data_IF_595569910478
#
_entry.id   IF_595569910478
#
_cell.length_a   1.000
_cell.length_b   1.000
_cell.length_c   1.000
_cell.angle_alpha   90.00
_cell.angle_beta   90.00
_cell.angle_gamma   90.00
#
_symmetry.space_group_name_H-M   'P 1'
#
loop_
_entity.id
_entity.type
_entity.pdbx_description
1 polymer ?
#
# COMPACT_ATOMS: atom_id res chain seq x y z
N UNK A 1 -3.05 9.83 31.02
CA UNK A 1 -3.48 10.71 30.00
C UNK A 1 -2.70 10.53 28.85
N UNK A 2 -3.59 9.48 27.86
CA UNK A 2 -2.68 9.77 26.64
C UNK A 2 -4.03 9.57 25.76
N UNK A 3 -4.73 10.62 25.46
CA UNK A 3 -6.59 10.50 24.66
C UNK A 3 -5.37 10.33 23.61
N UNK A 4 -5.69 9.57 22.46
CA UNK A 4 -5.66 9.30 21.32
C UNK A 4 -6.54 9.78 20.92
N UNK A 5 -6.16 10.97 19.76
CA UNK A 5 -6.76 12.27 19.01
C UNK A 5 -7.62 11.19 18.76
N UNK A 6 -9.47 11.97 18.59
CA UNK A 6 -10.59 11.01 18.05
C UNK A 6 -10.30 10.41 16.65
N UNK A 7 -10.74 9.69 16.13
CA UNK A 7 -10.30 9.51 14.44
C UNK A 7 -11.17 10.17 13.49
N UNK A 8 -11.11 11.31 14.07
CA UNK A 8 -11.72 12.12 12.52
C UNK A 8 -10.92 12.93 12.00
N UNK A 9 -10.15 11.82 10.92
CA UNK A 9 -8.99 12.05 10.18
C UNK A 9 -10.05 12.30 9.26
N UNK A 10 -11.10 13.20 8.92
CA UNK A 10 -11.88 13.04 7.65
C UNK A 10 -10.84 13.39 6.24
N UNK A 11 -10.76 12.48 5.95
CA UNK A 11 -9.81 12.80 4.66
C UNK A 11 -10.87 12.74 3.79
N UNK A 12 -10.91 13.84 2.81
CA UNK A 12 -11.63 14.25 1.44
C UNK A 12 -11.46 13.54 0.74
N UNK A 13 -12.21 12.54 -0.35
CA UNK A 13 -12.34 12.12 -1.35
C UNK A 13 -11.68 12.35 -2.34
N UNK A 14 -11.97 13.44 -2.38
CA UNK A 14 -11.63 14.34 -3.49
C UNK A 14 -9.52 14.71 -3.49
N UNK A 15 -9.24 14.96 -2.08
CA UNK A 15 -7.82 14.76 -2.26
C UNK A 15 -7.26 13.56 -1.97
N UNK A 16 -7.74 12.71 -1.58
CA UNK A 16 -7.44 11.04 -2.09
C UNK A 16 -7.20 10.45 -3.78
N UNK A 17 -7.60 11.63 -4.40
CA UNK A 17 -6.71 11.48 -5.78
C UNK A 17 -5.79 12.00 -6.30
N UNK A 18 -5.05 12.95 -6.03
CA UNK A 18 -3.69 13.09 -5.98
C UNK A 18 -2.62 12.92 -5.68
N UNK A 19 -2.11 12.84 -6.67
CA UNK A 19 -0.49 12.64 -6.68
C UNK A 19 0.22 13.00 -5.00
N UNK A 20 0.94 12.00 -5.00
CA UNK A 20 1.63 12.64 -3.48
C UNK A 20 3.20 12.08 -3.59
N UNK A 21 4.64 12.38 -3.10
CA UNK A 21 6.01 12.17 -3.30
C UNK A 21 5.92 10.28 -3.21
N UNK A 22 4.79 9.46 -2.60
CA UNK A 22 5.17 8.46 -2.76
C UNK A 22 3.86 7.44 -3.37
N UNK A 23 2.85 8.22 -3.30
CA UNK A 23 1.87 7.81 -4.16
C UNK A 23 1.59 8.36 -5.56
N UNK A 24 2.88 8.43 -6.48
CA UNK A 24 2.90 8.78 -7.89
C UNK A 24 2.23 8.39 -8.45
N UNK A 25 0.92 8.36 -8.55
CA UNK A 25 -0.40 7.75 -9.07
C UNK A 25 -0.15 8.57 -10.93
N UNK A 26 0.41 9.79 -11.14
CA UNK A 26 0.53 9.80 -12.20
C UNK A 26 1.84 9.75 -13.14
N UNK A 27 2.67 8.54 -12.79
CA UNK A 27 3.36 8.35 -13.17
C UNK A 27 3.32 7.27 -14.52
N UNK A 28 3.64 7.69 -15.39
CA UNK A 28 3.54 7.44 -16.69
C UNK A 28 3.42 5.48 -16.70
N UNK A 29 4.11 4.89 -15.83
CA UNK A 29 4.19 3.29 -15.49
C UNK A 29 3.05 2.82 -14.52
N UNK A 30 2.64 3.63 -13.49
CA UNK A 30 1.61 3.44 -13.17
C UNK A 30 0.31 4.07 -13.54
N UNK A 31 0.28 4.43 -14.08
CA UNK A 31 -0.86 4.96 -15.10
C UNK A 31 -1.01 3.55 -16.01
N UNK A 32 0.24 3.40 -17.15
CA UNK A 32 -0.11 2.28 -17.78
C UNK A 32 -0.70 1.09 -17.52
N UNK A 33 -0.12 0.84 -15.87
CA UNK A 33 -0.43 -0.56 -15.35
C UNK A 33 -2.14 -0.63 -15.07
N UNK A 34 -2.08 0.66 -14.29
CA UNK A 34 -3.72 0.79 -13.78
C UNK A 34 -4.47 0.52 -15.06
N UNK A 35 -4.40 1.22 -16.47
CA UNK A 35 -5.29 0.85 -17.35
C UNK A 35 -4.98 -0.44 -18.02
N UNK A 36 -4.00 -0.75 -17.79
CA UNK A 36 -4.18 -2.56 -18.41
C UNK A 36 -4.48 -3.36 -17.25
N UNK A 37 -4.52 -3.13 -16.69
CA UNK A 37 -5.42 -4.02 -15.38
C UNK A 37 -7.01 -4.16 -15.17
N UNK A 38 -7.25 -2.39 -14.78
CA UNK A 38 -8.35 -2.52 -14.29
C UNK A 38 -9.29 -2.90 -15.25
N UNK A 39 -9.46 -3.14 -16.13
CA UNK A 39 -10.41 -3.00 -16.84
C UNK A 39 -12.05 -2.48 -16.97
N UNK A 40 -13.20 -2.68 -17.23
CA UNK A 40 -14.31 -2.11 -17.48
C UNK A 40 -15.13 -2.26 -16.52
N UNK A 41 -16.81 -1.45 -15.56
CA UNK A 41 -17.31 -2.05 -14.87
C UNK A 41 -17.30 -1.07 -13.57
N UNK A 42 -17.92 -1.30 -12.75
CA UNK A 42 -17.97 -0.32 -11.41
C UNK A 42 -17.21 -0.57 -10.77
N UNK A 43 -16.64 0.37 -10.11
CA UNK A 43 -15.29 0.77 -9.57
C UNK A 43 -14.48 0.27 -8.48
N UNK A 44 -15.65 -0.88 -7.60
CA UNK A 44 -15.60 -2.09 -6.75
C UNK A 44 -14.48 -3.08 -7.68
N UNK A 45 -14.89 -3.41 -8.73
CA UNK A 45 -14.70 -4.18 -9.72
C UNK A 45 -13.12 -4.37 -10.07
N UNK A 46 -13.03 -2.65 -10.58
CA UNK A 46 -11.96 -2.50 -10.92
C UNK A 46 -10.55 -2.69 -9.97
N UNK A 47 -10.88 -1.94 -8.11
CA UNK A 47 -10.32 -1.88 -7.39
C UNK A 47 -10.03 -3.53 -6.86
N UNK A 48 -10.80 -4.45 -7.22
CA UNK A 48 -10.47 -6.26 -6.82
C UNK A 48 -9.14 -6.14 -7.64
N UNK A 49 -9.61 -6.37 -9.56
CA UNK A 49 -8.51 -6.63 -10.08
C UNK A 49 -7.15 -6.00 -9.74
N UNK A 50 -7.46 -4.82 -9.54
CA UNK A 50 -5.93 -3.95 -8.85
C UNK A 50 -5.31 -4.68 -7.66
N UNK A 51 -6.09 -4.73 -6.62
CA UNK A 51 -5.44 -5.63 -5.36
C UNK A 51 -5.10 -7.20 -5.83
N UNK A 52 -5.85 -7.83 -6.39
CA UNK A 52 -5.19 -9.16 -7.18
C UNK A 52 -4.16 -9.31 -7.66
N UNK A 53 -4.10 -8.09 -8.50
CA UNK A 53 -2.69 -7.81 -9.37
C UNK A 53 -1.63 -7.20 -8.59
N UNK A 54 -1.71 -6.78 -7.45
CA UNK A 54 -0.50 -6.51 -6.32
C UNK A 54 -0.39 -7.26 -5.70
N UNK A 55 -1.14 -8.02 -5.23
CA UNK A 55 -1.13 -9.14 -4.45
C UNK A 55 -0.39 -10.55 -5.19
N UNK A 56 -0.60 -10.89 -6.47
CA UNK A 56 -0.40 -11.96 -7.24
C UNK A 56 1.53 -11.61 -7.99
N UNK A 57 1.37 -10.62 -8.41
CA UNK A 57 2.46 -10.07 -9.40
C UNK A 57 3.46 -9.33 -8.55
N UNK A 58 3.44 -8.48 -7.46
CA UNK A 58 4.28 -7.60 -6.65
C UNK A 58 4.53 -9.09 -5.35
N UNK A 59 6.11 -9.46 -5.56
CA UNK A 59 6.43 -9.89 -4.90
C UNK A 59 7.25 -10.38 -3.50
N UNK A 60 6.65 -10.54 -1.91
CA UNK A 60 6.29 -10.16 -1.12
C UNK A 60 8.10 -10.26 -0.23
N UNK A 61 8.64 -9.45 0.12
CA UNK A 61 10.01 -9.10 0.63
C UNK A 61 10.22 -8.80 2.06
N UNK A 62 10.55 -9.71 3.28
CA UNK A 62 10.77 -9.34 4.26
C UNK A 62 11.48 -8.05 4.59
N UNK A 63 11.69 -7.04 3.47
CA UNK A 63 12.99 -6.23 4.15
C UNK A 63 12.95 -4.98 4.10
N UNK A 64 12.94 -4.63 5.14
CA UNK A 64 13.16 -2.65 5.10
C UNK A 64 13.69 -2.08 4.50
N UNK A 65 13.31 -1.14 3.50
CA UNK A 65 14.18 -0.20 2.19
C UNK A 65 15.05 1.09 3.62
N UNK A 66 16.00 1.33 3.21
CA UNK A 66 16.39 2.93 3.71
C UNK A 66 16.58 3.75 3.29
N UNK A 67 15.82 4.05 2.14
CA UNK A 67 15.53 5.40 1.27
C UNK A 67 14.64 5.57 1.00
N UNK A 68 13.98 6.90 1.10
CA UNK A 68 12.86 7.33 1.04
C UNK A 68 12.06 7.17 -0.53
N UNK A 69 12.88 7.17 -1.72
CA UNK A 69 13.11 6.75 -2.76
C UNK A 69 12.36 5.56 -2.98
N UNK A 70 12.84 4.84 -2.07
CA UNK A 70 12.38 2.85 -2.43
C UNK A 70 11.16 2.47 -2.09
N UNK A 71 10.33 3.32 -1.48
CA UNK A 71 9.04 3.85 -1.25
C UNK A 71 7.93 4.06 -1.40
N UNK A 72 8.05 4.66 -3.15
CA UNK A 72 7.71 5.15 -3.86
C UNK A 72 6.98 4.26 -4.71
N UNK A 73 5.78 4.44 -5.32
CA UNK A 73 4.55 3.46 -5.78
C UNK A 73 5.45 3.05 -7.95
N UNK A 74 5.99 4.09 -8.55
CA UNK A 74 6.36 3.50 -9.44
C UNK A 74 8.00 3.34 -9.36
N UNK A 75 9.09 3.08 -8.27
CA UNK A 75 9.89 2.66 -7.88
C UNK A 75 9.36 0.76 -7.65
N UNK A 76 8.89 0.60 -6.27
CA UNK A 76 8.05 -0.42 -6.00
C UNK A 76 7.65 -1.51 -7.30
N UNK A 77 6.61 -0.52 -8.08
CA UNK A 77 6.79 -1.09 -9.19
C UNK A 77 7.92 -1.60 -10.33
N UNK A 78 8.77 -0.67 -10.41
CA UNK A 78 9.94 -1.31 -11.49
C UNK A 78 10.36 -2.60 -10.78
N UNK A 79 10.74 -2.59 -9.41
CA UNK A 79 11.40 -3.77 -8.23
C UNK A 79 10.55 -4.89 -8.69
N UNK A 80 9.29 -5.05 -8.36
CA UNK A 80 8.90 -6.31 -8.86
C UNK A 80 8.30 -6.82 -7.27
N UNK A 81 8.69 -6.07 -6.17
CA UNK A 81 8.60 -6.80 -5.29
C UNK A 81 8.42 -5.33 -3.84
N UNK A 82 7.87 -6.13 -2.45
CA UNK A 82 7.89 -4.77 -1.85
C UNK A 82 7.51 -5.87 -0.60
N UNK A 83 7.68 -4.56 0.38
CA UNK A 83 6.84 -4.85 1.81
C UNK A 83 5.52 -4.49 2.14
N UNK A 84 4.82 -5.33 3.11
CA UNK A 84 3.80 -4.70 3.48
C UNK A 84 3.31 -2.97 3.05
N UNK A 85 4.18 -2.04 3.53
CA UNK A 85 4.37 -0.98 3.09
C UNK A 85 4.14 -0.56 1.64
N UNK A 86 5.02 -0.81 0.57
CA UNK A 86 5.31 -0.67 -0.53
C UNK A 86 4.07 -1.27 -1.46
N UNK A 87 4.12 -2.65 -1.20
CA UNK A 87 2.59 -2.78 -2.18
C UNK A 87 1.17 -2.19 -1.55
N UNK A 88 0.98 -1.67 -0.41
CA UNK A 88 0.09 -0.73 -0.10
C UNK A 88 0.33 0.89 -0.75
N UNK A 89 0.97 1.42 -0.90
CA UNK A 89 1.67 2.38 -1.50
C UNK A 89 1.38 1.90 -3.32
N UNK A 90 2.04 1.15 -3.25
CA UNK A 90 1.73 0.83 -4.76
C UNK A 90 -0.07 0.45 -5.23
N UNK A 91 -0.54 0.08 -4.34
CA UNK A 91 -1.87 -0.19 -4.53
C UNK A 91 -2.90 1.49 -4.47
N UNK A 92 -2.49 1.53 -3.83
CA UNK A 92 -2.96 3.48 -3.71
C UNK A 92 -3.27 4.01 -4.36
N UNK A 93 -1.59 4.07 -5.56
CA UNK A 93 -1.48 4.81 -6.93
C UNK A 93 -2.24 4.61 -7.52
N UNK A 94 -1.91 3.21 -8.19
CA UNK A 94 -3.20 2.19 -8.86
C UNK A 94 -4.55 2.54 -8.80
N UNK A 95 -4.90 2.34 -7.62
CA UNK A 95 -6.29 2.85 -7.67
C UNK A 95 -7.10 4.29 -8.02
N UNK A 96 -6.01 5.56 -7.68
CA UNK A 96 -5.80 7.25 -7.75
C UNK A 96 -5.69 7.42 -9.20
N UNK A 97 -5.11 6.25 -9.86
CA UNK A 97 -5.02 6.12 -11.57
C UNK A 97 -6.21 5.97 -12.48
N UNK A 98 -6.46 5.08 -11.87
CA UNK A 98 -7.91 4.58 -11.81
C UNK A 98 -9.40 4.93 -11.62
N UNK A 99 -9.04 6.38 -10.31
CA UNK A 99 -10.11 7.52 -10.36
C UNK A 99 -10.88 7.14 -9.07
N UNK A 100 -10.16 5.87 -8.58
CA UNK A 100 -10.67 5.65 -7.10
C UNK A 100 -10.15 6.33 -6.03
N UNK A 101 -10.92 7.08 -5.56
CA UNK A 101 -10.02 7.47 -3.99
C UNK A 101 -9.88 6.73 -3.23
N UNK A 102 -8.36 6.60 -2.73
CA UNK A 102 -7.90 5.75 -1.69
C UNK A 102 -6.83 6.37 -0.69
N UNK A 103 -6.70 6.21 0.25
CA UNK A 103 -5.94 6.51 1.43
C UNK A 103 -4.99 5.44 1.53
N UNK A 104 -3.91 5.62 2.97
CA UNK A 104 -2.90 4.49 3.03
C UNK A 104 -3.72 4.00 4.83
N UNK A 105 -3.55 2.77 5.13
CA UNK A 105 -4.23 2.73 6.53
C UNK A 105 -2.85 2.05 7.13
N UNK A 106 -2.55 2.29 8.57
CA UNK A 106 -1.55 1.73 9.07
C UNK A 106 -2.00 1.34 10.38
N UNK A 107 -1.68 0.10 10.53
CA UNK A 107 -2.13 -0.50 11.82
C UNK A 107 -1.26 -1.36 12.50
N UNK A 108 -1.35 -1.52 14.03
CA UNK A 108 -0.45 -2.31 14.56
C UNK A 108 -1.43 -3.94 14.33
N UNK A 109 -0.10 -4.86 13.96
CA UNK A 109 -1.10 -6.30 13.75
C UNK A 109 -0.48 -7.05 14.86
N UNK A 110 -1.11 -8.11 15.42
CA UNK A 110 -0.73 -9.08 16.33
C UNK A 110 -1.00 -10.25 15.82
N UNK A 111 0.59 -11.50 15.47
CA UNK A 111 0.25 -11.86 14.57
C UNK A 111 1.24 -13.50 15.41
N UNK A 112 0.03 -13.90 15.73
CA UNK A 112 0.36 -15.12 16.36
C UNK A 112 0.80 -16.55 15.56
N UNK A 113 1.15 -16.44 14.38
CA UNK A 113 1.77 -17.40 13.64
C UNK A 113 3.09 -16.89 13.10
N UNK A 114 3.72 -15.85 14.11
CA UNK A 114 5.00 -15.72 13.64
C UNK A 114 5.52 -17.07 14.49
N UNK A 115 6.79 -17.34 13.24
CA UNK A 115 7.74 -18.51 14.08
C UNK A 115 8.54 -17.51 14.83
N UNK A 116 8.71 -18.87 16.62
CA UNK A 116 9.31 -18.19 17.70
C UNK A 116 10.51 -17.78 17.44
N UNK A 117 11.69 -18.01 16.84
CA UNK A 117 12.60 -17.29 15.91
C UNK A 117 12.30 -15.55 15.86
N UNK A 118 11.71 -15.24 15.01
CA UNK A 118 11.10 -14.03 14.58
C UNK A 118 10.87 -13.16 15.76
N UNK A 119 9.64 -14.17 16.48
CA UNK A 119 8.92 -13.01 17.95
C UNK A 119 10.33 -12.87 18.57
N UNK A 120 11.35 -13.51 18.81
CA UNK A 120 12.32 -13.32 20.05
C UNK A 120 13.59 -12.40 19.11
N UNK A 121 13.61 -12.92 17.77
CA UNK A 121 14.61 -11.82 17.23
C UNK A 121 13.94 -10.04 17.15
N UNK A 122 12.66 -9.91 17.15
CA UNK A 122 11.98 -8.79 17.26
C UNK A 122 11.59 -8.07 18.67
N UNK A 123 11.68 -8.96 19.36
CA UNK A 123 11.15 -9.05 21.09
C UNK A 123 9.56 -8.89 21.04
N UNK A 124 8.76 -8.95 20.35
CA UNK A 124 7.46 -9.01 20.60
C UNK A 124 7.03 -9.71 19.20
N UNK A 125 5.35 -10.06 18.98
CA UNK A 125 4.54 -11.09 18.38
C UNK A 125 4.13 -9.48 17.58
N UNK A 126 3.78 -8.87 17.60
CA UNK A 126 3.07 -7.37 17.32
C UNK A 126 4.22 -7.23 16.43
N UNK A 127 3.44 -6.76 14.77
CA UNK A 127 4.01 -6.15 13.31
C UNK A 127 3.46 -4.60 13.47
N UNK A 128 4.45 -3.41 14.31
CA UNK A 128 4.14 -2.25 14.20
C UNK A 128 3.79 -1.41 12.95
N UNK A 129 2.93 -0.84 12.41
CA UNK A 129 2.66 0.72 11.35
C UNK A 129 2.53 -0.71 9.71
N UNK A 130 2.16 -2.08 10.10
CA UNK A 130 1.71 -2.56 9.09
C UNK A 130 1.26 -2.38 8.11
N UNK A 131 0.91 -1.91 7.02
CA UNK A 131 0.18 -1.05 5.46
C UNK A 131 -0.73 -2.08 5.05
N UNK A 132 -2.11 -1.38 5.38
CA UNK A 132 -3.66 -2.13 4.24
C UNK A 132 -3.40 -1.57 3.20
#
# INVERSE_FOLDING_TARGET
>A
MNESPPLERLLDPAQCLEPTEFIDSDSASVEALAQRVQGDGPPIHRAVRLFEHVRDEIQYEFRAKLTKDEYRASRTLADGKGFCVQKAVLLCALLRAARIPSALVLCDLKDYTLPTRIVQAMGSDTMFHHGL
#
